data_IF_178698215001
#
_entry.id   IF_178698215001
#
_cell.length_a   1.000
_cell.length_b   1.000
_cell.length_c   1.000
_cell.angle_alpha   90.00
_cell.angle_beta   90.00
_cell.angle_gamma   90.00
#
_symmetry.space_group_name_H-M   'P 1'
#
loop_
_entity.id
_entity.type
_entity.pdbx_description
1 polymer ?
#
# COMPACT_ATOMS: atom_id res chain seq x y z
N UNK A 1 -48.21 8.18 13.13
CA UNK A 1 -46.99 8.95 13.29
C UNK A 1 -45.75 8.16 13.36
N UNK A 2 -45.74 7.30 14.68
CA UNK A 2 -44.71 6.47 15.39
C UNK A 2 -44.16 5.87 14.00
N UNK A 3 -44.82 5.29 12.84
CA UNK A 3 -44.09 4.58 11.90
C UNK A 3 -43.34 5.64 10.81
N UNK A 4 -43.75 6.66 10.64
CA UNK A 4 -43.29 7.86 9.87
C UNK A 4 -41.60 7.94 9.91
N UNK A 5 -41.62 8.22 11.80
CA UNK A 5 -40.64 8.16 12.41
C UNK A 5 -39.46 7.12 12.34
N UNK A 6 -40.08 6.59 12.26
CA UNK A 6 -39.35 4.91 11.81
C UNK A 6 -38.88 4.66 10.76
N UNK A 7 -39.58 5.23 9.86
CA UNK A 7 -39.36 5.18 8.41
C UNK A 7 -38.08 6.21 7.69
N UNK A 8 -37.54 7.68 8.37
CA UNK A 8 -37.48 8.99 8.30
C UNK A 8 -36.18 8.18 9.36
N UNK A 9 -36.08 7.71 10.29
CA UNK A 9 -34.56 6.88 10.87
C UNK A 9 -33.84 6.31 9.96
N UNK A 10 -34.85 5.13 9.75
CA UNK A 10 -34.40 4.12 8.16
C UNK A 10 -33.78 4.63 7.25
N UNK A 11 -33.82 5.77 6.73
CA UNK A 11 -33.34 6.24 5.89
C UNK A 11 -32.15 7.00 6.13
N UNK A 12 -31.94 7.61 6.94
CA UNK A 12 -31.47 8.93 7.61
C UNK A 12 -29.43 7.61 7.80
N UNK A 13 -30.13 6.28 8.04
CA UNK A 13 -29.00 5.28 8.40
C UNK A 13 -28.55 4.33 7.23
N UNK A 14 -29.44 4.40 6.01
CA UNK A 14 -29.11 4.11 4.96
C UNK A 14 -28.16 4.45 3.98
N UNK A 15 -28.55 6.01 4.17
CA UNK A 15 -27.88 7.61 3.63
C UNK A 15 -26.21 7.34 4.10
N UNK A 16 -25.73 7.42 5.51
CA UNK A 16 -24.82 7.36 6.43
C UNK A 16 -24.06 5.82 5.69
N UNK A 17 -24.20 5.02 5.63
CA UNK A 17 -23.49 4.22 5.22
C UNK A 17 -22.63 3.52 3.81
N UNK A 18 -22.99 4.96 3.13
CA UNK A 18 -22.36 5.12 1.74
C UNK A 18 -21.10 6.16 1.92
N UNK A 19 -20.71 7.06 2.77
CA UNK A 19 -19.68 7.68 2.61
C UNK A 19 -18.30 7.32 2.99
N UNK A 20 -18.06 5.78 3.51
CA UNK A 20 -17.20 5.05 4.06
C UNK A 20 -15.77 4.77 2.78
N UNK A 21 -16.76 4.37 1.70
CA UNK A 21 -15.65 3.91 0.60
C UNK A 21 -15.85 4.67 -0.93
N UNK A 22 -14.95 5.17 -0.71
CA UNK A 22 -14.54 6.34 -1.90
C UNK A 22 -13.55 5.19 -2.71
N UNK A 23 -13.70 4.63 -3.67
CA UNK A 23 -12.82 3.52 -4.72
C UNK A 23 -11.69 4.84 -4.86
N UNK A 24 -10.69 4.27 -4.37
CA UNK A 24 -9.26 4.94 -4.98
C UNK A 24 -9.19 4.73 -6.29
N UNK A 25 -8.55 5.96 -7.04
CA UNK A 25 -8.68 6.08 -8.36
C UNK A 25 -7.30 4.72 -9.43
N UNK A 26 -7.10 3.75 -9.88
CA UNK A 26 -6.22 3.29 -10.30
C UNK A 26 -4.70 3.84 -10.60
N UNK A 27 -4.89 5.43 -10.97
CA UNK A 27 -3.62 6.09 -11.21
C UNK A 27 -3.40 6.45 -9.48
N UNK A 28 -4.00 6.63 -9.15
CA UNK A 28 -3.34 6.78 -7.45
C UNK A 28 -3.42 5.83 -7.07
N UNK A 29 -3.70 4.72 -7.23
CA UNK A 29 -2.97 3.09 -6.24
C UNK A 29 -1.64 3.06 -7.18
N UNK A 30 -1.50 3.41 -8.51
CA UNK A 30 -0.01 3.75 -8.89
C UNK A 30 0.59 4.35 -8.75
N UNK A 31 0.41 5.18 -8.05
CA UNK A 31 1.78 6.75 -7.64
C UNK A 31 1.79 6.19 -6.06
N UNK A 32 0.56 5.93 -5.26
CA UNK A 32 1.01 5.47 -3.97
C UNK A 32 1.89 4.00 -3.89
N UNK A 33 1.83 3.12 -4.84
CA UNK A 33 2.44 2.24 -4.71
C UNK A 33 4.08 2.83 -4.88
N UNK A 34 4.23 3.45 -6.19
CA UNK A 34 5.63 3.93 -6.81
C UNK A 34 6.13 4.65 -5.21
N UNK A 35 5.77 5.75 -5.56
CA UNK A 35 5.69 6.62 -4.11
C UNK A 35 6.53 6.10 -2.97
N UNK A 36 5.58 4.79 -2.21
CA UNK A 36 6.13 3.99 -1.31
C UNK A 36 7.20 3.49 -1.49
N UNK A 37 7.10 2.28 -2.57
CA UNK A 37 8.57 1.56 -3.08
C UNK A 37 9.97 2.56 -3.11
N UNK A 38 9.28 3.76 -3.62
CA UNK A 38 11.05 4.71 -3.53
C UNK A 38 11.09 5.44 -1.80
N UNK A 39 10.30 5.67 -1.74
CA UNK A 39 10.82 5.79 0.33
C UNK A 39 11.50 4.75 0.57
N UNK A 40 10.72 3.48 0.29
CA UNK A 40 11.34 2.19 1.14
C UNK A 40 13.14 2.21 0.19
N UNK A 41 13.34 2.41 -0.94
CA UNK A 41 14.16 2.24 -1.37
C UNK A 41 15.56 3.09 -0.84
N UNK A 42 15.09 4.50 -0.58
CA UNK A 42 15.78 5.31 0.17
C UNK A 42 16.56 5.31 1.23
N UNK A 43 15.12 4.64 2.09
CA UNK A 43 15.40 4.19 3.55
C UNK A 43 16.30 2.80 3.39
N UNK A 44 16.48 2.07 2.74
CA UNK A 44 17.68 1.13 2.33
C UNK A 44 19.22 1.76 2.22
N UNK A 45 19.15 2.75 1.61
CA UNK A 45 20.13 3.52 0.94
C UNK A 45 20.60 4.59 2.57
N UNK A 46 19.89 4.75 3.54
CA UNK A 46 20.17 5.68 4.53
C UNK A 46 20.44 5.16 5.70
N UNK A 47 19.53 3.35 5.77
CA UNK A 47 20.06 2.90 6.73
C UNK A 47 21.59 2.55 7.17
N UNK A 48 21.82 3.29 8.56
CA UNK A 48 23.13 2.87 9.56
C UNK A 48 23.39 1.38 10.49
N UNK A 49 22.39 0.78 10.56
CA UNK A 49 22.46 0.07 11.60
C UNK A 49 21.27 -0.97 11.12
N UNK A 50 21.70 -2.38 11.19
CA UNK A 50 21.16 -3.36 11.39
C UNK A 50 19.78 -3.36 11.89
N UNK A 51 18.93 -2.55 13.15
CA UNK A 51 18.17 -2.57 12.95
C UNK A 51 16.90 -1.71 12.18
N UNK A 52 17.60 -0.61 11.79
CA UNK A 52 17.17 -0.05 10.86
C UNK A 52 16.69 -0.81 9.06
N UNK A 53 17.57 -1.59 8.86
CA UNK A 53 17.63 -2.52 7.87
C UNK A 53 16.33 -3.79 8.10
N UNK A 54 16.29 -4.22 9.22
CA UNK A 54 14.66 -4.99 10.22
C UNK A 54 13.32 -4.05 9.56
N UNK A 55 13.93 -2.63 10.30
CA UNK A 55 12.24 -2.20 9.76
C UNK A 55 12.59 -1.60 8.50
N UNK A 56 13.40 -1.31 7.88
CA UNK A 56 12.78 -1.48 5.86
C UNK A 56 11.93 -2.89 5.69
N UNK A 57 12.41 -4.26 5.99
CA UNK A 57 11.93 -5.47 5.76
C UNK A 57 10.30 -5.48 6.06
N UNK A 58 10.04 -5.17 7.24
CA UNK A 58 8.50 -4.48 7.69
C UNK A 58 8.28 -3.77 6.87
N UNK A 59 8.86 -2.54 6.26
CA UNK A 59 8.36 -1.90 5.38
C UNK A 59 7.95 -2.69 4.18
N UNK A 60 8.40 -3.32 3.93
CA UNK A 60 8.67 -3.98 2.17
C UNK A 60 7.24 -4.96 2.66
N UNK A 61 7.23 -5.68 3.47
CA UNK A 61 6.29 -6.93 3.86
C UNK A 61 4.75 -6.03 3.88
N UNK A 62 4.69 -4.36 4.54
CA UNK A 62 3.64 -3.77 4.37
C UNK A 62 3.61 -3.56 3.25
N UNK A 63 3.79 -3.22 2.34
CA UNK A 63 3.74 -2.70 1.04
C UNK A 63 3.17 -3.83 0.12
N UNK A 64 3.81 -4.90 -0.04
CA UNK A 64 3.00 -6.24 -0.32
C UNK A 64 1.56 -6.29 0.08
N UNK A 65 1.58 -6.24 1.61
CA UNK A 65 0.02 -6.96 1.90
C UNK A 65 -0.82 -5.53 1.60
N UNK A 66 -0.37 -4.14 1.63
CA UNK A 66 -1.48 -2.94 1.01
C UNK A 66 -1.89 -3.19 -0.19
N UNK A 67 -1.33 -3.72 -0.56
CA UNK A 67 -1.10 -3.83 -2.48
C UNK A 67 -1.02 -5.15 -3.25
N UNK A 68 -1.36 -6.08 -2.65
CA UNK A 68 -1.59 -7.42 -3.46
C UNK A 68 -2.95 -7.30 -3.87
N UNK A 69 -3.95 -7.00 -3.48
CA UNK A 69 -5.03 -6.93 -4.29
C UNK A 69 -5.17 -6.44 -5.68
N UNK A 70 -4.41 -5.12 -6.01
CA UNK A 70 -3.81 -4.78 -7.08
C UNK A 70 -3.12 -4.95 -8.55
N UNK A 71 -2.30 -5.84 -7.63
CA UNK A 71 -1.22 -6.46 -8.50
C UNK A 71 -1.36 -7.30 -10.08
N UNK A 72 -2.30 -7.20 -10.32
CA UNK A 72 -2.99 -7.20 -11.18
C UNK A 72 -2.99 -6.15 -12.54
N UNK A 73 -3.03 -4.84 -11.80
CA UNK A 73 -3.24 -3.23 -12.23
C UNK A 73 -1.79 -3.07 -12.03
N UNK A 74 -1.15 -3.46 -11.45
CA UNK A 74 0.16 -2.83 -10.88
C UNK A 74 1.32 -3.58 -12.11
N UNK A 75 1.28 -4.89 -12.27
CA UNK A 75 1.91 -6.09 -13.09
C UNK A 75 1.71 -4.85 -14.68
N UNK A 76 0.96 -4.21 -15.40
CA UNK A 76 0.36 -3.74 -16.48
C UNK A 76 0.90 -2.29 -15.93
N UNK A 77 1.00 -1.53 -14.90
CA UNK A 77 1.44 -0.44 -14.74
C UNK A 77 2.80 -0.10 -14.72
N UNK A 78 3.11 -0.93 -14.02
CA UNK A 78 4.83 -1.13 -13.45
C UNK A 78 5.93 -0.91 -15.00
N UNK A 79 6.18 -1.07 -15.77
CA UNK A 79 6.70 -1.77 -16.66
C UNK A 79 8.44 -0.82 -17.21
N UNK A 80 8.74 -0.74 -17.33
CA UNK A 80 9.53 -2.77 -17.43
C UNK A 80 9.18 -3.69 -16.46
N UNK A 81 9.15 -3.37 -14.99
CA UNK A 81 8.90 -3.77 -13.78
C UNK A 81 7.42 -4.45 -13.68
N UNK A 82 7.15 -5.20 -12.67
CA UNK A 82 6.27 -5.37 -12.26
C UNK A 82 6.17 -5.61 -10.83
N UNK A 83 4.76 -5.97 -9.97
CA UNK A 83 4.94 -6.00 -8.54
C UNK A 83 5.50 -6.72 -8.26
N UNK A 84 5.72 -7.79 -8.43
CA UNK A 84 6.76 -9.22 -7.71
C UNK A 84 8.18 -8.16 -8.06
N UNK A 85 8.42 -8.13 -8.95
CA UNK A 85 10.36 -7.89 -9.45
C UNK A 85 10.63 -6.77 -8.59
N UNK A 86 9.59 -5.78 -8.44
CA UNK A 86 9.88 -4.08 -7.76
C UNK A 86 10.40 -4.82 -6.18
N UNK A 87 9.00 -5.40 -5.20
CA UNK A 87 9.37 -6.26 -4.00
C UNK A 87 10.47 -6.83 -3.83
N UNK A 88 10.86 -7.70 -5.23
CA UNK A 88 11.87 -8.55 -4.82
C UNK A 88 13.56 -7.75 -4.73
N UNK A 89 13.17 -6.33 -5.85
CA UNK A 89 14.53 -5.82 -6.22
C UNK A 89 14.78 -5.09 -4.42
N UNK A 90 13.69 -4.47 -3.81
CA UNK A 90 13.89 -4.15 -2.47
C UNK A 90 14.26 -4.81 -1.58
N UNK A 91 13.86 -6.41 -1.75
CA UNK A 91 14.08 -7.35 -0.78
C UNK A 91 15.63 -7.51 -0.72
N UNK A 92 16.06 -7.66 -2.44
CA UNK A 92 17.86 -7.83 -2.50
C UNK A 92 18.42 -6.87 -2.85
N UNK A 93 18.03 -5.36 -2.45
CA UNK A 93 18.56 -4.45 -1.74
C UNK A 93 19.32 -4.03 -0.23
N UNK A 94 17.55 -4.86 0.20
CA UNK A 94 18.24 -4.52 1.53
C UNK A 94 19.12 -5.34 2.42
N UNK A 95 18.76 -7.04 1.93
CA UNK A 95 19.89 -7.85 2.49
C UNK A 95 20.94 -7.71 1.46
N UNK A 96 21.67 -7.20 0.56
CA UNK A 96 22.76 -6.53 -0.05
C UNK A 96 23.34 -5.57 1.01
N UNK A 97 22.29 -4.69 1.53
CA UNK A 97 22.75 -3.98 2.58
C UNK A 97 22.87 -4.44 4.06
N UNK A 98 22.69 -5.51 4.52
CA UNK A 98 22.50 -5.84 5.44
C UNK A 98 24.12 -6.71 5.75
N UNK A 99 24.32 -6.74 4.35
CA UNK A 99 26.08 -7.87 4.75
C UNK A 99 26.90 -6.04 5.00
N UNK A 100 26.50 -4.98 4.85
CA UNK A 100 27.78 -3.61 5.40
C UNK A 100 27.53 -4.41 6.98
N UNK A 101 26.69 -5.29 7.77
CA UNK A 101 27.19 -4.65 9.31
C UNK A 101 27.27 -5.95 9.84
#
# INVERSE_FOLDING_TARGET
MKNKIFINITLVFFILGTYLAFPQSDYEIVQDFKNRAGRIEQQIKDADSLTAIREVEVSIDKLKSDFISYKGLLDRSLYPDNFDLTLNKLRNNSALRQKDF
#
